data_IF_392981757294
#
_entry.id   IF_392981757294
#
_cell.length_a   1.000
_cell.length_b   1.000
_cell.length_c   1.000
_cell.angle_alpha   90.00
_cell.angle_beta   90.00
_cell.angle_gamma   90.00
#
_symmetry.space_group_name_H-M   'P 1'
#
loop_
_entity.id
_entity.type
_entity.pdbx_description
1 polymer ?
#
# COMPACT_ATOMS: atom_id res chain seq x y z
N UNK A 1 -1.72 8.98 -53.90
CA UNK A 1 -2.37 10.57 -53.42
C UNK A 1 -2.70 10.83 -53.96
N UNK A 2 -4.57 11.42 -53.47
CA UNK A 2 -3.87 13.28 -53.05
C UNK A 2 -5.02 13.26 -51.77
N UNK A 3 -5.11 14.56 -51.37
CA UNK A 3 -5.45 15.35 -50.58
C UNK A 3 -6.51 15.23 -49.43
N UNK A 4 -6.20 14.95 -48.26
CA UNK A 4 -6.52 15.50 -46.92
C UNK A 4 -7.21 17.31 -47.26
N UNK A 5 -8.83 17.13 -47.19
CA UNK A 5 -8.92 18.35 -47.05
C UNK A 5 -9.39 18.83 -45.58
N UNK A 6 -8.44 19.30 -44.90
CA UNK A 6 -8.79 20.07 -43.48
C UNK A 6 -9.55 21.07 -44.21
N UNK A 7 -11.30 21.50 -43.27
CA UNK A 7 -11.25 22.52 -43.21
C UNK A 7 -11.47 23.01 -41.91
N UNK A 8 -10.78 23.58 -41.29
CA UNK A 8 -10.71 24.48 -39.36
C UNK A 8 -11.06 25.66 -40.47
N UNK A 9 -12.05 26.55 -39.76
CA UNK A 9 -12.34 27.85 -39.78
C UNK A 9 -11.54 28.33 -38.64
N UNK A 10 -10.90 29.71 -38.92
CA UNK A 10 -10.54 30.53 -37.96
C UNK A 10 -11.36 31.36 -37.40
N UNK A 11 -12.05 31.22 -36.07
CA UNK A 11 -12.44 32.95 -35.49
C UNK A 11 -12.38 33.31 -34.58
N UNK A 12 -11.53 34.83 -34.64
CA UNK A 12 -10.74 35.74 -34.17
C UNK A 12 -11.99 36.69 -33.12
N UNK A 13 -11.93 36.62 -32.14
CA UNK A 13 -12.40 37.36 -31.15
C UNK A 13 -11.75 38.28 -30.15
N UNK A 14 -11.08 39.68 -30.18
CA UNK A 14 -10.40 40.52 -29.91
C UNK A 14 -10.91 40.80 -28.20
N UNK A 15 -9.37 40.49 -27.82
CA UNK A 15 -9.39 41.37 -26.41
C UNK A 15 -8.17 41.23 -25.84
N UNK A 16 -7.65 42.50 -25.26
CA UNK A 16 -6.48 42.95 -25.26
C UNK A 16 -5.25 42.03 -24.60
N UNK A 17 -3.77 41.77 -25.27
CA UNK A 17 -3.10 41.05 -24.76
C UNK A 17 -3.02 39.73 -24.23
N UNK A 18 -2.32 38.93 -24.86
CA UNK A 18 -2.22 37.29 -24.62
C UNK A 18 -3.26 36.32 -25.26
N UNK A 19 -2.60 35.77 -25.97
CA UNK A 19 -3.53 34.78 -26.67
C UNK A 19 -2.90 33.00 -26.36
N UNK A 20 -4.31 32.49 -25.72
CA UNK A 20 -4.22 31.67 -25.26
C UNK A 20 -5.09 30.61 -26.20
N UNK A 21 -5.13 29.45 -26.96
CA UNK A 21 -5.82 28.58 -27.65
C UNK A 21 -5.77 27.61 -26.77
N UNK A 22 -7.42 27.51 -27.02
CA UNK A 22 -8.53 26.63 -26.50
C UNK A 22 -8.87 25.40 -27.18
N UNK A 23 -8.89 24.28 -27.44
CA UNK A 23 -9.27 23.57 -28.30
C UNK A 23 -10.87 22.85 -27.49
N UNK A 24 -11.80 23.72 -27.68
CA UNK A 24 -13.47 22.73 -27.59
C UNK A 24 -13.58 22.17 -28.88
N UNK A 25 -13.92 21.01 -28.89
CA UNK A 25 -14.11 20.11 -29.71
C UNK A 25 -16.13 19.57 -29.08
N UNK A 26 -16.89 20.21 -30.06
CA UNK A 26 -18.25 19.44 -29.64
C UNK A 26 -18.90 19.27 -30.83
N UNK A 27 -18.92 17.74 -30.56
CA UNK A 27 -20.05 16.88 -30.90
C UNK A 27 -21.10 16.24 -31.07
N UNK A 28 -22.38 17.04 -31.70
CA UNK A 28 -23.03 17.09 -31.39
C UNK A 28 -24.22 15.72 -31.20
N UNK A 29 -24.75 15.05 -30.43
CA UNK A 29 -25.64 13.64 -30.47
C UNK A 29 -26.70 13.78 -31.77
N UNK A 30 -26.29 12.55 -32.30
CA UNK A 30 -27.23 11.49 -33.18
C UNK A 30 -27.54 10.19 -32.86
N UNK A 31 -29.13 10.18 -32.60
CA UNK A 31 -29.32 8.79 -32.07
C UNK A 31 -28.46 7.48 -32.17
N UNK A 32 -28.28 6.44 -32.03
CA UNK A 32 -28.19 4.69 -32.00
C UNK A 32 -28.51 4.14 -30.96
N UNK A 33 -29.71 3.53 -30.70
CA UNK A 33 -30.18 2.82 -29.96
C UNK A 33 -29.81 1.52 -30.12
N UNK A 34 -28.78 0.84 -29.28
CA UNK A 34 -28.11 -0.46 -29.18
C UNK A 34 -27.67 -1.00 -27.83
N UNK A 35 -28.52 -1.50 -26.71
CA UNK A 35 -28.32 -2.37 -25.85
C UNK A 35 -26.71 -2.24 -25.28
N UNK A 36 -26.92 -1.81 -24.04
CA UNK A 36 -26.53 -1.44 -22.95
C UNK A 36 -26.42 -2.86 -22.02
N UNK A 37 -25.48 -3.51 -22.48
CA UNK A 37 -25.28 -4.46 -21.32
C UNK A 37 -24.20 -3.91 -20.14
N UNK A 38 -25.36 -3.97 -19.33
CA UNK A 38 -24.76 -3.35 -17.96
C UNK A 38 -23.59 -4.55 -17.81
N UNK A 39 -22.26 -4.40 -18.13
CA UNK A 39 -21.07 -5.15 -16.89
C UNK A 39 -21.38 -4.64 -15.93
N UNK A 40 -22.41 -5.08 -14.53
CA UNK A 40 -22.41 -5.06 -13.21
C UNK A 40 -21.23 -6.03 -12.89
N UNK A 41 -20.10 -5.25 -12.74
CA UNK A 41 -18.77 -6.08 -12.36
C UNK A 41 -19.24 -6.25 -10.90
N UNK A 42 -20.28 -7.08 -10.46
CA UNK A 42 -20.75 -7.87 -9.51
C UNK A 42 -19.04 -8.52 -8.77
N UNK A 43 -18.39 -7.77 -8.40
CA UNK A 43 -17.39 -8.62 -7.43
C UNK A 43 -18.39 -9.46 -6.27
N UNK A 44 -18.41 -10.43 -5.94
CA UNK A 44 -18.54 -11.27 -5.34
C UNK A 44 -18.39 -10.63 -3.76
N UNK A 45 -19.16 -10.16 -3.31
CA UNK A 45 -19.61 -9.37 -1.88
C UNK A 45 -19.65 -10.82 -1.32
N UNK A 46 -18.71 -10.91 -0.94
CA UNK A 46 -18.03 -12.08 0.25
C UNK A 46 -18.82 -11.55 1.83
N UNK A 47 -19.88 -12.26 1.83
CA UNK A 47 -21.11 -12.18 2.46
C UNK A 47 -21.23 -11.44 3.58
N UNK A 48 -19.96 -11.44 4.29
CA UNK A 48 -19.09 -11.22 5.06
C UNK A 48 -18.09 -9.99 5.32
N UNK A 49 -17.68 -9.67 4.36
CA UNK A 49 -16.54 -8.28 4.06
C UNK A 49 -15.19 -9.06 4.55
N UNK A 50 -14.42 -8.30 5.49
CA UNK A 50 -13.60 -8.97 6.35
C UNK A 50 -13.85 -9.74 7.54
N UNK A 51 -14.68 -10.33 7.82
CA UNK A 51 -15.50 -11.22 9.26
C UNK A 51 -15.92 -12.46 8.00
N UNK A 52 -15.40 -12.72 6.91
CA UNK A 52 -15.50 -13.98 6.10
C UNK A 52 -14.37 -14.76 6.81
N UNK A 53 -14.80 -15.76 7.05
CA UNK A 53 -14.05 -16.71 7.35
C UNK A 53 -12.72 -17.38 6.68
N UNK A 54 -13.00 -17.27 5.95
CA UNK A 54 -11.99 -17.63 4.02
C UNK A 54 -10.76 -16.95 4.12
N UNK A 55 -11.20 -15.31 4.73
CA UNK A 55 -9.94 -14.69 5.03
C UNK A 55 -8.74 -15.03 6.36
N UNK A 56 -9.57 -15.86 7.03
CA UNK A 56 -8.24 -15.89 8.21
C UNK A 56 -8.78 -17.15 8.98
N UNK A 57 -8.48 -18.21 7.67
CA UNK A 57 -8.23 -19.39 8.28
C UNK A 57 -6.71 -20.07 8.16
N UNK A 58 -5.99 -20.71 9.04
CA UNK A 58 -4.80 -20.57 9.42
C UNK A 58 -4.57 -22.23 10.15
N UNK A 59 -3.79 -22.67 9.15
CA UNK A 59 -3.39 -24.15 9.44
C UNK A 59 -2.25 -24.06 10.71
N UNK A 60 -2.56 -24.44 11.72
CA UNK A 60 -1.77 -25.11 12.83
C UNK A 60 -0.57 -25.58 12.87
N UNK A 61 -0.21 -26.44 12.17
CA UNK A 61 0.16 -28.18 11.95
C UNK A 61 -0.92 -29.32 12.00
N UNK A 62 -1.94 -29.10 12.50
CA UNK A 62 -2.80 -30.16 13.08
C UNK A 62 -4.20 -30.00 12.28
N UNK A 63 -4.89 -28.72 12.69
CA UNK A 63 -6.08 -28.03 11.75
C UNK A 63 -6.14 -27.02 11.55
N UNK A 64 -7.04 -26.42 10.74
CA UNK A 64 -7.64 -25.07 9.99
C UNK A 64 -7.86 -24.49 11.73
N UNK A 65 -7.27 -23.30 12.17
CA UNK A 65 -7.99 -22.31 13.30
C UNK A 65 -8.45 -21.35 12.51
N UNK A 66 -9.48 -20.60 12.63
CA UNK A 66 -10.46 -19.44 12.75
C UNK A 66 -9.79 -18.49 13.41
N UNK A 67 -9.22 -17.20 12.76
CA UNK A 67 -8.46 -16.23 13.73
C UNK A 67 -8.93 -14.99 13.76
N UNK A 68 -9.34 -14.06 14.82
CA UNK A 68 -9.78 -12.58 14.33
C UNK A 68 -9.40 -11.73 13.30
N UNK A 69 -9.99 -11.44 12.14
CA UNK A 69 -9.31 -10.14 11.52
C UNK A 69 -9.10 -8.67 12.02
N UNK A 70 -8.21 -7.96 11.60
CA UNK A 70 -8.05 -6.44 11.78
C UNK A 70 -8.59 -5.74 11.90
N UNK A 71 -9.76 -5.68 10.97
CA UNK A 71 -10.87 -5.08 10.08
C UNK A 71 -12.14 -5.64 10.77
N UNK A 72 -11.87 -6.66 11.09
CA UNK A 72 -14.00 -7.30 11.71
C UNK A 72 -14.55 -6.71 12.56
N UNK A 73 -15.44 -6.57 12.46
CA UNK A 73 -16.08 -6.01 13.78
C UNK A 73 -15.44 -4.21 14.66
N UNK A 74 -14.49 -4.00 13.51
CA UNK A 74 -13.57 -2.75 13.45
C UNK A 74 -14.59 -1.37 13.12
N UNK A 75 -14.80 -0.51 14.08
CA UNK A 75 -15.27 1.08 13.94
C UNK A 75 -14.70 1.63 13.35
N UNK A 76 -13.12 1.36 13.42
CA UNK A 76 -12.25 2.68 12.81
C UNK A 76 -11.68 3.52 14.08
N UNK A 77 -11.78 3.02 15.25
CA UNK A 77 -11.91 4.23 16.61
C UNK A 77 -10.80 3.70 17.31
N UNK A 78 -9.92 4.37 18.10
CA UNK A 78 -8.74 3.92 18.99
C UNK A 78 -9.10 2.95 20.11
N UNK A 79 -8.01 2.31 20.06
CA UNK A 79 -8.54 1.93 21.39
C UNK A 79 -8.35 2.16 22.45
N UNK A 80 -9.08 2.22 23.85
CA UNK A 80 -8.76 2.58 24.57
C UNK A 80 -7.02 2.59 25.53
N UNK A 81 -5.91 1.40 25.05
CA UNK A 81 -5.14 1.47 25.14
C UNK A 81 -4.27 2.69 24.60
N UNK A 82 -4.76 3.88 23.89
CA UNK A 82 -4.17 4.49 23.03
C UNK A 82 -3.97 5.53 24.33
N UNK A 83 -4.64 5.52 25.18
CA UNK A 83 -5.01 6.89 25.91
C UNK A 83 -5.88 8.39 25.58
N UNK A 84 -5.50 9.53 26.36
CA UNK A 84 -6.71 10.32 26.16
C UNK A 84 -6.54 11.01 24.86
N UNK A 85 -5.53 10.98 24.16
CA UNK A 85 -5.88 11.99 23.30
C UNK A 85 -4.87 10.85 21.60
N UNK A 86 -5.26 10.22 21.19
CA UNK A 86 -4.59 9.38 20.15
C UNK A 86 -4.71 10.68 19.15
N UNK A 87 -3.88 10.05 17.99
CA UNK A 87 -3.97 11.08 16.68
C UNK A 87 -3.14 10.10 15.80
N UNK A 88 -3.98 9.95 14.86
CA UNK A 88 -3.37 8.53 13.26
C UNK A 88 -2.79 10.28 12.99
N UNK A 89 -1.30 9.43 12.16
CA UNK A 89 -0.68 9.79 11.26
C UNK A 89 -1.01 9.65 9.83
N UNK A 90 -1.93 10.09 9.36
CA UNK A 90 -2.47 10.24 7.74
C UNK A 90 -1.24 10.29 6.79
N UNK A 91 -1.22 9.06 6.05
CA UNK A 91 0.19 9.22 4.98
C UNK A 91 -0.91 9.51 3.86
N UNK A 92 0.31 10.80 3.72
CA UNK A 92 0.14 11.62 2.28
C UNK A 92 0.94 10.64 1.13
N UNK A 93 0.25 11.26 -0.05
CA UNK A 93 1.17 10.95 -1.25
C UNK A 93 2.87 10.88 -1.03
N UNK A 94 3.11 12.00 -0.06
CA UNK A 94 4.61 12.16 0.42
C UNK A 94 5.63 11.21 0.93
N UNK A 95 4.20 10.75 1.89
CA UNK A 95 4.73 9.58 2.54
C UNK A 95 4.76 8.63 2.24
N UNK A 96 3.71 8.43 1.75
CA UNK A 96 3.92 6.76 0.56
C UNK A 96 4.65 6.69 -0.38
N UNK A 97 5.66 7.72 -0.49
CA UNK A 97 6.27 7.27 -1.85
C UNK A 97 7.63 7.72 -0.87
N UNK A 98 8.02 8.43 -0.01
CA UNK A 98 9.46 7.82 0.99
C UNK A 98 9.25 6.74 1.48
N UNK A 99 8.09 5.81 1.82
CA UNK A 99 8.31 5.06 2.43
C UNK A 99 8.67 3.53 1.14
N UNK A 100 7.97 3.83 0.02
CA UNK A 100 7.95 2.65 -1.19
C UNK A 100 9.45 3.13 -1.55
N UNK A 101 10.05 4.21 -2.13
CA UNK A 101 11.83 5.06 -2.16
C UNK A 101 12.56 4.21 -1.44
N UNK A 102 12.50 4.34 0.08
CA UNK A 102 13.36 3.37 0.75
C UNK A 102 13.00 1.90 0.52
N UNK A 103 12.16 1.12 0.41
CA UNK A 103 11.82 -0.49 0.48
C UNK A 103 12.39 -0.73 -0.81
N UNK A 104 11.99 0.09 -1.65
CA UNK A 104 12.57 -0.01 -3.17
C UNK A 104 14.33 -0.31 -2.99
N UNK A 105 14.79 0.83 -2.25
CA UNK A 105 16.66 0.84 -2.42
C UNK A 105 16.90 -0.18 -1.88
N UNK A 106 16.05 -0.52 -0.29
CA UNK A 106 16.85 -1.58 0.07
C UNK A 106 16.75 -3.10 -0.71
N UNK A 107 15.85 -3.20 -0.92
CA UNK A 107 15.39 -4.34 -2.27
C UNK A 107 16.58 -4.88 -3.61
N UNK A 108 16.70 -3.39 -3.61
CA UNK A 108 17.89 -3.10 -4.60
C UNK A 108 19.27 -3.45 -4.77
N UNK A 109 19.50 -2.90 -3.29
CA UNK A 109 21.04 -3.15 -2.74
C UNK A 109 21.53 -5.01 -3.04
N UNK A 110 20.27 -5.43 -2.29
CA UNK A 110 20.28 -6.97 -1.85
C UNK A 110 20.52 -7.29 -3.52
N UNK A 111 19.39 -7.11 -4.06
CA UNK A 111 18.74 -7.83 -5.86
C UNK A 111 20.20 -7.69 -6.80
N UNK A 112 21.20 -6.32 -6.42
CA UNK A 112 22.11 -6.43 -6.73
C UNK A 112 23.46 -6.82 -6.53
N UNK A 113 23.14 -7.89 -5.02
CA UNK A 113 24.57 -8.65 -4.72
C UNK A 113 25.51 -7.02 -4.16
N UNK A 114 24.96 -5.95 -4.38
CA UNK A 114 26.04 -5.13 -3.69
C UNK A 114 25.95 -5.29 -1.97
N UNK A 115 25.86 -6.40 -1.67
CA UNK A 115 25.64 -6.43 0.11
C UNK A 115 26.56 -7.51 0.43
N UNK A 116 27.64 -7.22 1.30
CA UNK A 116 28.47 -8.11 1.34
C UNK A 116 27.62 -9.23 2.16
N UNK A 117 28.29 -10.63 2.20
CA UNK A 117 28.02 -11.50 2.57
C UNK A 117 26.09 -12.23 1.97
N UNK A 118 25.91 -11.66 1.08
CA UNK A 118 24.43 -11.55 0.35
C UNK A 118 24.38 -12.20 -1.02
N UNK A 119 24.46 -12.88 -1.78
CA UNK A 119 24.26 -13.16 -3.32
C UNK A 119 23.44 -12.22 -3.67
N UNK A 120 23.17 -11.95 -5.18
CA UNK A 120 22.44 -11.53 -5.88
C UNK A 120 20.91 -12.17 -6.08
N UNK A 121 19.57 -11.58 -5.94
CA UNK A 121 18.50 -12.05 -6.70
C UNK A 121 18.03 -12.21 -8.23
N UNK A 122 17.66 -13.26 -8.28
CA UNK A 122 17.24 -13.95 -9.97
C UNK A 122 16.00 -12.82 -10.36
N UNK A 123 14.98 -12.59 -8.94
CA UNK A 123 13.91 -11.80 -9.13
C UNK A 123 13.68 -11.18 -8.20
N UNK A 124 13.59 -10.32 -8.15
CA UNK A 124 13.08 -9.05 -7.03
C UNK A 124 12.13 -7.99 -7.31
N UNK A 125 11.27 -7.65 -7.51
CA UNK A 125 10.22 -6.68 -8.35
C UNK A 125 10.17 -5.66 -7.01
N UNK A 126 9.73 -4.28 -7.94
CA UNK A 126 9.79 -3.07 -7.05
C UNK A 126 8.49 -3.05 -6.16
N UNK A 127 8.59 -3.01 -5.05
CA UNK A 127 7.09 -2.98 -4.55
C UNK A 127 6.30 -1.50 -4.87
N UNK A 128 4.80 -1.68 -4.48
CA UNK A 128 3.96 -0.63 -5.35
C UNK A 128 2.86 -0.48 -3.79
N UNK A 129 2.67 1.10 -3.94
CA UNK A 129 1.75 1.12 -2.41
C UNK A 129 0.37 0.24 -2.79
N UNK A 130 -0.27 0.01 -1.65
CA UNK A 130 -1.78 -0.38 -1.74
C UNK A 130 -2.41 0.14 -0.39
N UNK A 131 -3.32 1.17 -1.09
CA UNK A 131 -4.42 1.59 -0.18
C UNK A 131 -4.84 0.64 0.51
N UNK A 132 -5.96 -0.43 0.24
CA UNK A 132 -6.34 -1.50 1.07
C UNK A 132 -5.71 -2.18 2.10
N UNK A 133 -3.87 -2.63 1.98
CA UNK A 133 -2.58 -2.68 2.81
C UNK A 133 -2.52 -1.61 3.99
N UNK A 134 -2.90 -0.35 3.41
CA UNK A 134 -2.66 0.76 4.27
C UNK A 134 -3.61 1.14 5.54
N UNK A 135 -5.11 1.10 4.97
CA UNK A 135 -6.29 0.84 5.56
C UNK A 135 -6.39 -0.39 7.16
N UNK A 136 -5.77 -1.62 6.23
CA UNK A 136 -5.26 -2.77 7.08
C UNK A 136 -4.04 -2.03 8.52
N UNK A 137 -3.01 -1.79 8.26
CA UNK A 137 -2.01 -1.30 8.86
C UNK A 137 -2.55 0.24 9.80
N UNK A 138 -3.23 1.09 9.47
CA UNK A 138 -4.06 2.53 9.85
C UNK A 138 -4.98 1.14 10.97
N UNK A 139 -5.99 0.89 10.75
CA UNK A 139 -6.79 -0.18 11.58
C UNK A 139 -6.37 -0.62 13.14
N UNK A 140 -4.75 -1.65 12.56
CA UNK A 140 -4.12 -2.35 14.06
C UNK A 140 -3.39 -1.47 14.79
N UNK A 141 -2.57 0.10 13.70
CA UNK A 141 -1.71 0.95 14.67
C UNK A 141 -3.16 1.87 15.54
N UNK A 142 -4.70 1.84 15.24
CA UNK A 142 -5.47 2.40 16.45
C UNK A 142 -5.36 1.73 17.19
N UNK A 143 -5.39 0.39 17.70
CA UNK A 143 -4.94 -0.42 18.94
C UNK A 143 -4.15 -0.33 19.58
N UNK A 144 -3.00 0.54 19.23
CA UNK A 144 -1.52 1.44 20.16
C UNK A 144 -1.13 0.21 20.98
N UNK A 145 -1.09 -1.11 20.55
CA UNK A 145 -0.25 -2.48 21.46
C UNK A 145 0.82 -2.63 20.43
N UNK A 146 1.99 -3.30 20.74
CA UNK A 146 3.14 -3.19 20.09
C UNK A 146 2.91 -4.83 19.97
N UNK A 147 2.38 -5.04 19.52
CA UNK A 147 2.34 -6.96 18.86
C UNK A 147 1.72 -7.44 17.27
N UNK A 148 1.79 -7.85 16.85
CA UNK A 148 1.28 -8.48 15.31
C UNK A 148 -0.31 -8.61 15.97
N UNK A 149 -1.01 -8.35 14.97
CA UNK A 149 -2.58 -8.61 14.46
C UNK A 149 -2.36 -10.26 14.18
N UNK A 150 -3.73 -10.60 14.58
CA UNK A 150 -3.36 -12.07 13.91
C UNK A 150 -3.76 -12.35 12.64
N UNK A 151 -4.62 -11.53 11.92
CA UNK A 151 -4.91 -11.68 10.81
C UNK A 151 -5.19 -10.39 9.96
N UNK A 152 -4.71 -9.99 9.03
CA UNK A 152 -5.18 -8.61 7.88
C UNK A 152 -4.79 -8.93 6.86
N UNK A 153 -5.26 -10.14 6.11
CA UNK A 153 -5.68 -11.08 4.75
C UNK A 153 -6.50 -10.32 4.13
N UNK A 154 -6.22 -9.93 2.76
CA UNK A 154 -7.14 -8.86 1.63
C UNK A 154 -7.97 -10.18 0.88
N UNK A 155 -8.64 -9.94 0.57
CA UNK A 155 -8.83 -11.02 -0.80
C UNK A 155 -7.67 -11.02 -2.03
N UNK A 156 -7.38 -10.09 -2.64
CA UNK A 156 -6.01 -10.30 -2.89
C UNK A 156 -4.84 -11.09 -2.39
N UNK A 157 -4.46 -10.27 -0.75
CA UNK A 157 -3.61 -10.74 -0.64
C UNK A 157 -3.72 -11.73 0.41
N UNK A 158 -4.22 -13.34 0.90
CA UNK A 158 -4.15 -14.03 1.34
C UNK A 158 -3.49 -14.04 2.64
N UNK A 159 -2.12 -13.67 2.43
CA UNK A 159 -1.13 -13.88 3.83
C UNK A 159 -0.30 -13.09 3.35
N UNK A 160 -0.54 -11.63 4.04
CA UNK A 160 -0.26 -10.69 4.25
C UNK A 160 1.07 -10.37 5.51
N UNK A 161 2.50 -9.99 5.23
CA UNK A 161 3.15 -10.16 6.13
C UNK A 161 3.07 -8.63 7.05
N UNK A 162 4.09 -8.18 8.10
CA UNK A 162 4.19 -7.03 8.85
C UNK A 162 4.69 -6.68 9.36
N UNK A 163 5.65 -5.51 9.34
CA UNK A 163 6.52 -4.98 10.06
C UNK A 163 5.97 -3.80 11.21
N UNK A 164 6.54 -4.01 12.73
CA UNK A 164 6.01 -2.85 13.66
C UNK A 164 7.40 -2.35 14.17
N UNK A 165 7.14 -0.99 13.94
CA UNK A 165 8.30 -0.09 14.69
C UNK A 165 7.17 0.27 15.85
N UNK A 166 7.84 0.81 17.16
CA UNK A 166 7.65 1.37 18.37
C UNK A 166 8.83 2.49 18.53
N UNK A 167 8.55 3.30 18.70
CA UNK A 167 9.27 4.82 19.83
C UNK A 167 8.46 4.99 21.00
N UNK A 168 8.94 5.67 21.45
CA UNK A 168 8.58 6.67 22.91
C UNK A 168 9.62 7.89 22.40
N UNK A 169 9.05 8.58 22.96
CA UNK A 169 9.45 10.47 23.18
C UNK A 169 8.78 11.21 24.41
N UNK A 170 9.71 11.47 25.01
CA UNK A 170 9.35 12.59 26.29
C UNK A 170 8.74 14.25 26.03
N UNK A 171 9.78 14.53 24.22
CA UNK A 171 9.70 16.14 23.87
C UNK A 171 9.02 16.08 22.68
N UNK A 172 8.82 17.34 22.10
CA UNK A 172 8.41 17.70 20.90
C UNK A 172 8.73 16.60 19.42
N UNK A 173 7.37 16.17 19.35
CA UNK A 173 8.31 15.43 17.81
C UNK A 173 8.34 16.63 16.81
N UNK A 174 9.63 16.43 16.51
CA UNK A 174 10.03 17.47 15.45
C UNK A 174 9.93 16.87 13.75
N UNK A 175 10.05 15.40 13.53
CA UNK A 175 9.79 15.21 11.75
C UNK A 175 8.82 13.91 11.91
N UNK A 176 8.16 13.68 11.57
CA UNK A 176 7.67 12.03 11.38
C UNK A 176 8.17 11.67 10.04
N UNK A 177 8.71 12.30 9.10
CA UNK A 177 9.41 11.64 7.87
C UNK A 177 10.86 11.41 8.50
N UNK A 178 11.73 12.39 9.61
CA UNK A 178 12.88 11.26 10.26
C UNK A 178 12.40 10.33 10.89
N UNK A 179 11.28 9.77 11.38
CA UNK A 179 10.91 8.66 12.24
C UNK A 179 10.89 7.43 11.41
N UNK A 180 9.91 7.64 10.29
CA UNK A 180 9.74 6.30 9.22
C UNK A 180 10.83 6.51 8.59
N UNK A 181 11.76 7.32 8.36
CA UNK A 181 13.38 6.85 8.05
C UNK A 181 13.83 6.02 9.09
N UNK A 182 14.45 6.13 10.00
CA UNK A 182 14.42 5.37 10.75
C UNK A 182 13.65 3.89 11.10
N UNK A 183 12.66 3.91 11.05
CA UNK A 183 11.76 2.38 11.02
C UNK A 183 12.13 1.48 9.91
N UNK A 184 12.68 2.33 8.83
CA UNK A 184 12.49 1.39 7.53
C UNK A 184 14.70 1.50 7.51
N UNK A 185 15.22 2.18 7.89
CA UNK A 185 16.48 1.93 8.40
C UNK A 185 16.70 1.08 9.24
N UNK A 186 15.99 0.53 10.24
CA UNK A 186 15.82 -0.33 11.69
C UNK A 186 15.69 -1.36 11.19
N UNK A 187 14.36 -1.74 10.38
CA UNK A 187 13.95 -3.34 9.44
C UNK A 187 15.41 -3.57 8.69
N UNK A 188 15.34 -2.95 8.09
CA UNK A 188 16.67 -3.12 6.94
C UNK A 188 18.45 -3.63 7.27
N UNK A 189 18.29 -2.87 8.60
CA UNK A 189 19.60 -3.16 9.44
C UNK A 189 19.91 -4.30 9.96
N UNK A 190 18.60 -5.14 10.35
CA UNK A 190 18.58 -6.97 10.73
C UNK A 190 19.18 -7.77 9.87
N UNK A 191 19.29 -7.30 8.25
CA UNK A 191 20.83 -8.29 7.52
C UNK A 191 22.20 -8.35 8.50
N UNK A 192 22.58 -7.32 9.09
CA UNK A 192 23.73 -8.01 9.88
C UNK A 192 23.60 -8.97 10.89
N UNK A 193 22.09 -9.05 11.27
CA UNK A 193 21.91 -10.24 12.18
C UNK A 193 21.53 -11.70 11.43
N UNK A 194 21.31 -11.35 10.13
CA UNK A 194 21.22 -12.73 9.32
C UNK A 194 22.53 -12.76 8.53
N UNK A 195 22.42 -13.92 7.66
CA UNK A 195 23.22 -14.21 6.49
C UNK A 195 22.77 -14.93 5.46
N UNK A 196 23.48 -15.56 4.54
CA UNK A 196 22.78 -15.83 3.16
C UNK A 196 22.34 -17.22 3.25
N UNK A 197 22.28 -18.29 4.30
CA UNK A 197 21.25 -19.02 4.65
C UNK A 197 20.55 -19.16 5.43
N UNK A 198 19.95 -17.89 5.69
CA UNK A 198 18.33 -17.93 6.01
C UNK A 198 17.60 -17.63 4.86
N UNK A 199 18.34 -16.97 3.62
CA UNK A 199 18.34 -16.09 2.54
C UNK A 199 17.74 -17.91 1.61
N UNK A 200 18.96 -18.72 1.56
CA UNK A 200 18.64 -19.88 0.90
C UNK A 200 17.77 -21.03 1.34
N UNK A 201 17.43 -20.81 2.60
CA UNK A 201 16.38 -21.55 3.48
C UNK A 201 15.91 -20.61 4.62
N UNK A 202 14.67 -20.19 4.63
CA UNK A 202 14.22 -18.82 5.88
C UNK A 202 13.82 -20.33 7.05
N UNK A 203 14.78 -19.91 8.50
CA UNK A 203 14.09 -20.38 9.41
C UNK A 203 14.22 -19.46 10.73
N UNK A 204 13.52 -19.73 11.87
CA UNK A 204 13.40 -19.07 12.88
C UNK A 204 14.91 -18.16 13.36
N UNK A 205 14.91 -17.02 13.84
CA UNK A 205 16.13 -16.73 13.99
C UNK A 205 15.56 -16.84 15.33
N UNK A 206 17.21 -17.43 15.94
CA UNK A 206 17.21 -18.34 17.15
C UNK A 206 16.97 -17.40 18.35
N UNK A 207 17.35 -15.72 18.81
CA UNK A 207 16.72 -14.94 19.36
C UNK A 207 15.55 -14.33 19.48
N UNK A 208 14.64 -15.14 18.48
CA UNK A 208 13.35 -14.27 17.91
C UNK A 208 12.91 -13.55 17.09
#
# INVERSE_FOLDING_TARGET
MPRLLSKCSVFALWAPAVLLFVLACEMGLAGAQTLIETITTTTPASSGGYCAAALCELYNGTHLVHVPHTACGNNGSFSPACGPEPKLLEMSERRRQLLLDMHNLARSKIASGNLDGYRSAAHMPLLRWDTELEQMAALHAKRCQFAHDKCRNTPRFKFSGQNIGYFWIGREFKSHSRRMKSFVINWFREHQDANQSFIDRYHPHPQG
#
